data_IF_223082245455
#
_entry.id   IF_223082245455
#
_cell.length_a   1.000
_cell.length_b   1.000
_cell.length_c   1.000
_cell.angle_alpha   90.00
_cell.angle_beta   90.00
_cell.angle_gamma   90.00
#
_symmetry.space_group_name_H-M   'P 1'
#
loop_
_entity.id
_entity.type
_entity.pdbx_description
1 polymer ?
#
# COMPACT_ATOMS: atom_id res chain seq x y z
N UNK A 1 -44.94 -23.25 11.20
CA UNK A 1 -44.87 -21.84 11.68
C UNK A 1 -44.76 -20.81 11.02
N UNK A 2 -45.55 -19.43 11.37
CA UNK A 2 -45.49 -18.51 10.64
C UNK A 2 -44.64 -17.48 10.66
N UNK A 3 -44.33 -16.64 9.48
CA UNK A 3 -43.13 -16.08 9.43
C UNK A 3 -43.48 -14.73 8.13
N UNK A 4 -42.90 -13.89 8.12
CA UNK A 4 -42.48 -13.30 6.69
C UNK A 4 -41.27 -13.73 6.04
N UNK A 5 -41.56 -14.05 4.51
CA UNK A 5 -40.37 -14.19 3.48
C UNK A 5 -40.26 -13.27 3.05
N UNK A 6 -40.88 -11.91 3.00
CA UNK A 6 -40.86 -10.62 1.82
C UNK A 6 -39.56 -10.16 2.48
N UNK A 7 -38.33 -10.45 1.37
CA UNK A 7 -36.82 -9.49 1.39
C UNK A 7 -37.30 -7.77 1.19
N UNK A 8 -37.91 -7.45 -0.06
CA UNK A 8 -38.24 -6.44 -0.31
C UNK A 8 -38.61 -5.17 0.12
N UNK A 9 -39.14 -5.43 1.57
CA UNK A 9 -39.93 -4.92 2.39
C UNK A 9 -39.52 -4.84 3.77
N UNK A 10 -38.97 -3.55 4.20
CA UNK A 10 -38.26 -3.35 5.24
C UNK A 10 -37.14 -3.69 5.82
N UNK A 11 -36.93 -4.17 6.78
CA UNK A 11 -35.65 -5.16 7.08
C UNK A 11 -36.09 -6.42 7.86
N UNK A 12 -35.28 -7.22 8.27
CA UNK A 12 -35.75 -8.11 9.22
C UNK A 12 -36.48 -8.45 10.53
N UNK A 13 -35.48 -7.09 11.17
CA UNK A 13 -35.75 -6.49 12.53
C UNK A 13 -37.18 -5.90 12.53
N UNK A 14 -37.54 -4.77 11.88
CA UNK A 14 -38.92 -4.36 11.48
C UNK A 14 -39.53 -5.47 11.04
N UNK A 15 -40.15 -6.59 10.27
CA UNK A 15 -40.69 -7.09 10.13
C UNK A 15 -41.03 -7.85 11.29
N UNK A 16 -40.00 -8.66 11.94
CA UNK A 16 -39.89 -9.44 13.23
C UNK A 16 -40.53 -8.51 14.23
N UNK A 17 -40.30 -7.42 14.98
CA UNK A 17 -41.14 -6.61 15.46
C UNK A 17 -42.83 -6.37 15.46
N UNK A 18 -42.85 -5.82 14.16
CA UNK A 18 -44.24 -6.22 14.45
C UNK A 18 -44.91 -6.90 13.70
N UNK A 19 -44.11 -8.48 13.66
CA UNK A 19 -45.06 -9.56 13.49
C UNK A 19 -45.28 -10.21 15.29
N UNK A 20 -44.42 -9.94 16.26
CA UNK A 20 -44.39 -9.87 17.57
C UNK A 20 -45.22 -9.51 17.97
N UNK A 21 -45.62 -7.71 17.70
CA UNK A 21 -46.74 -6.96 18.26
C UNK A 21 -48.41 -7.31 17.86
N UNK A 22 -48.02 -8.35 16.50
CA UNK A 22 -49.42 -8.59 16.58
C UNK A 22 -49.52 -10.17 17.11
N UNK A 23 -48.62 -10.63 18.07
CA UNK A 23 -49.18 -12.06 18.45
C UNK A 23 -48.81 -13.48 17.19
N UNK A 24 -48.39 -13.19 16.19
CA UNK A 24 -48.12 -14.04 15.16
C UNK A 24 -46.54 -14.97 15.26
N UNK A 25 -46.09 -14.10 16.17
CA UNK A 25 -44.39 -14.91 16.71
C UNK A 25 -44.03 -14.39 17.47
N UNK A 26 -43.61 -15.26 18.46
CA UNK A 26 -43.00 -15.31 19.75
C UNK A 26 -41.40 -14.85 19.34
N UNK A 27 -41.11 -14.12 20.43
CA UNK A 27 -39.65 -13.21 20.43
C UNK A 27 -38.72 -14.42 20.02
N UNK A 28 -37.78 -14.19 18.87
CA UNK A 28 -36.75 -15.03 18.36
C UNK A 28 -35.50 -14.57 19.38
N UNK A 29 -34.08 -15.76 19.82
CA UNK A 29 -32.99 -15.26 20.51
C UNK A 29 -32.24 -13.93 19.90
N UNK A 30 -32.44 -13.65 18.57
CA UNK A 30 -31.38 -12.81 18.40
C UNK A 30 -32.19 -11.44 18.64
N UNK A 31 -33.40 -11.48 18.90
CA UNK A 31 -34.49 -9.94 19.14
C UNK A 31 -33.57 -9.50 19.80
N UNK A 32 -33.00 -9.61 21.10
CA UNK A 32 -32.88 -8.78 22.03
C UNK A 32 -31.26 -8.47 21.82
N UNK A 33 -30.52 -9.04 21.88
CA UNK A 33 -29.15 -9.00 20.46
C UNK A 33 -28.97 -8.16 19.68
N UNK A 34 -30.04 -7.67 18.68
CA UNK A 34 -30.31 -6.41 17.57
C UNK A 34 -30.48 -5.57 18.05
N UNK A 35 -31.49 -5.17 19.29
CA UNK A 35 -32.28 -4.55 19.86
C UNK A 35 -31.51 -3.76 20.99
N UNK A 36 -30.67 -4.41 21.51
CA UNK A 36 -29.90 -3.59 22.55
C UNK A 36 -28.40 -3.02 21.61
N UNK A 37 -27.89 -4.10 20.81
CA UNK A 37 -26.80 -3.28 19.95
C UNK A 37 -27.21 -3.50 18.29
N UNK A 38 -27.68 -2.69 18.17
CA UNK A 38 -28.51 -2.29 16.75
C UNK A 38 -27.14 -1.94 15.34
N UNK A 39 -26.79 -2.44 14.15
CA UNK A 39 -26.12 -1.94 13.71
C UNK A 39 -26.09 -0.66 12.74
N UNK A 40 -25.25 0.03 12.76
CA UNK A 40 -25.18 1.49 12.07
C UNK A 40 -25.91 1.41 11.11
N UNK A 41 -26.21 0.54 10.14
CA UNK A 41 -27.03 0.95 8.98
C UNK A 41 -28.15 -0.28 9.26
N UNK A 42 -29.20 0.03 8.87
CA UNK A 42 -30.44 -0.70 9.23
C UNK A 42 -30.37 -1.77 7.47
N UNK A 43 -30.23 -2.83 7.64
CA UNK A 43 -30.90 -4.12 6.64
C UNK A 43 -31.18 -4.18 5.74
N UNK A 44 -31.94 -2.86 5.08
CA UNK A 44 -33.07 -3.03 4.09
C UNK A 44 -32.32 -3.52 2.76
N UNK A 45 -33.69 -3.82 2.05
CA UNK A 45 -33.28 -4.15 0.35
C UNK A 45 -33.33 -2.52 0.03
N UNK A 46 -32.10 -2.50 -1.21
CA UNK A 46 -32.18 -1.69 -1.81
C UNK A 46 -31.48 -1.74 -3.09
N UNK A 47 -32.54 -1.83 -4.46
CA UNK A 47 -31.78 -2.41 -5.71
C UNK A 47 -30.95 -1.42 -5.83
N UNK A 48 -29.58 -2.01 -6.77
CA UNK A 48 -28.43 -1.05 -7.42
C UNK A 48 -28.67 -0.84 -8.69
N UNK A 49 -29.04 0.46 -8.35
CA UNK A 49 -29.57 1.38 -9.64
C UNK A 49 -27.90 1.60 -10.36
N UNK A 50 -27.99 1.81 -11.92
CA UNK A 50 -26.68 2.27 -12.51
C UNK A 50 -26.75 3.70 -12.56
N UNK A 51 -25.73 4.36 -12.37
CA UNK A 51 -25.40 5.96 -12.80
C UNK A 51 -25.80 6.41 -14.05
N UNK A 52 -26.53 7.19 -14.94
CA UNK A 52 -26.24 7.94 -16.10
C UNK A 52 -26.48 9.55 -16.25
N UNK A 53 -26.14 9.83 -17.09
CA UNK A 53 -25.53 11.40 -17.61
C UNK A 53 -24.18 11.57 -16.88
N UNK A 54 -23.74 12.24 -16.38
CA UNK A 54 -22.56 12.88 -15.51
C UNK A 54 -22.71 12.23 -13.78
N UNK A 55 -23.33 11.18 -13.44
CA UNK A 55 -23.31 11.01 -12.08
C UNK A 55 -21.80 9.98 -11.91
N UNK A 56 -21.01 10.90 -11.66
CA UNK A 56 -19.40 9.61 -11.01
C UNK A 56 -19.58 9.07 -9.62
N UNK A 57 -18.61 8.38 -9.04
CA UNK A 57 -17.92 7.63 -8.02
C UNK A 57 -17.53 8.93 -6.86
N UNK A 58 -18.31 8.80 -6.00
CA UNK A 58 -17.68 10.26 -5.02
C UNK A 58 -16.51 9.30 -4.12
N UNK A 59 -16.17 8.60 -4.43
CA UNK A 59 -14.48 7.79 -4.40
C UNK A 59 -12.70 8.37 -4.81
N UNK A 60 -12.38 9.25 -3.92
CA UNK A 60 -11.44 9.95 -5.23
C UNK A 60 -10.20 8.94 -5.07
N UNK A 61 -9.41 9.52 -5.81
CA UNK A 61 -8.17 8.49 -6.36
C UNK A 61 -7.17 8.92 -4.71
N UNK A 62 -6.29 8.17 -4.53
CA UNK A 62 -5.95 8.50 -3.68
C UNK A 62 -4.23 8.34 -3.88
N UNK A 63 -3.43 10.02 -3.86
CA UNK A 63 -1.81 10.16 -4.01
C UNK A 63 -1.87 10.72 -3.09
N UNK A 64 -0.14 10.44 -2.90
CA UNK A 64 0.95 11.13 -1.69
C UNK A 64 2.09 11.72 -2.48
N UNK A 65 2.15 12.93 -1.95
CA UNK A 65 3.36 13.77 -2.60
C UNK A 65 4.89 12.70 -3.10
N UNK A 66 5.34 11.38 -1.93
CA UNK A 66 5.94 11.16 -2.30
C UNK A 66 5.70 9.96 -3.58
N UNK A 67 4.49 10.17 -4.27
CA UNK A 67 4.83 8.91 -5.56
C UNK A 67 4.88 9.43 -6.55
N UNK A 68 5.32 11.38 -6.41
CA UNK A 68 6.10 11.90 -7.59
C UNK A 68 7.46 10.99 -7.78
N UNK A 69 7.79 11.47 -6.23
CA UNK A 69 9.16 10.42 -6.40
C UNK A 69 9.27 8.94 -7.03
N UNK A 70 8.63 8.42 -6.30
CA UNK A 70 8.36 7.01 -7.01
C UNK A 70 8.10 6.74 -8.07
N UNK A 71 7.44 7.95 -8.59
CA UNK A 71 7.16 7.29 -10.43
C UNK A 71 8.87 8.51 -10.97
N UNK A 72 8.95 8.55 -10.82
CA UNK A 72 10.44 9.11 -11.12
C UNK A 72 11.44 8.28 -10.91
N UNK A 73 11.73 7.48 -9.72
CA UNK A 73 12.42 6.66 -9.67
C UNK A 73 12.45 5.14 -10.50
N UNK A 74 10.96 4.78 -10.45
CA UNK A 74 10.65 3.55 -11.24
C UNK A 74 10.50 3.43 -12.80
N UNK A 75 11.18 5.28 -13.39
CA UNK A 75 10.41 5.57 -14.99
C UNK A 75 12.45 5.20 -15.07
N UNK A 76 13.19 5.75 -14.15
CA UNK A 76 14.71 5.50 -14.38
C UNK A 76 15.41 4.04 -14.33
N UNK A 77 14.94 3.89 -12.81
CA UNK A 77 15.74 2.61 -12.59
C UNK A 77 14.76 0.74 -12.62
N UNK A 78 13.55 1.53 -12.59
CA UNK A 78 12.13 0.07 -12.47
C UNK A 78 12.51 -0.31 -10.96
N UNK A 79 12.09 -1.85 -11.45
CA UNK A 79 12.06 -2.98 -10.09
C UNK A 79 13.21 -2.91 -10.06
N UNK A 80 13.76 -2.63 -9.03
CA UNK A 80 15.29 -3.69 -9.09
C UNK A 80 15.24 -4.78 -8.69
N UNK A 81 17.19 -5.17 -8.83
CA UNK A 81 16.90 -6.39 -8.27
C UNK A 81 16.55 -6.91 -7.29
N UNK A 82 16.05 -6.70 -6.10
CA UNK A 82 15.70 -7.05 -4.70
C UNK A 82 13.82 -7.51 -5.15
N UNK A 83 13.60 -8.49 -4.65
CA UNK A 83 12.02 -8.68 -4.60
C UNK A 83 11.39 -8.23 -3.34
N UNK A 84 9.88 -7.42 -3.66
CA UNK A 84 9.54 -6.73 -2.36
C UNK A 84 9.08 -7.98 -1.47
N UNK A 85 9.31 -8.15 -0.23
CA UNK A 85 8.33 -9.03 1.10
C UNK A 85 7.57 -8.22 1.09
N UNK A 86 6.27 -8.77 0.82
CA UNK A 86 4.92 -8.02 1.44
C UNK A 86 4.13 -8.40 2.56
N UNK A 87 5.06 -9.53 3.13
CA UNK A 87 4.60 -10.35 4.46
C UNK A 87 5.49 -9.57 5.35
N UNK A 88 6.55 -8.87 5.80
CA UNK A 88 6.98 -8.13 6.58
C UNK A 88 6.41 -6.99 6.83
N UNK A 89 5.39 -6.34 7.46
CA UNK A 89 4.71 -4.80 7.51
C UNK A 89 5.78 -3.43 7.63
N UNK A 90 7.15 -4.10 8.09
CA UNK A 90 8.14 -3.15 8.23
C UNK A 90 9.06 -2.94 6.66
N UNK A 91 8.64 -3.82 5.86
CA UNK A 91 9.96 -3.92 4.73
C UNK A 91 10.03 -2.38 4.30
N UNK A 92 11.12 -2.10 4.24
CA UNK A 92 11.66 -1.26 3.30
C UNK A 92 12.37 -1.17 2.03
N UNK A 93 11.09 -1.48 0.97
CA UNK A 93 11.99 -1.20 -0.70
C UNK A 93 13.06 -0.32 -1.11
N UNK A 94 13.68 -0.74 -1.92
CA UNK A 94 15.07 0.28 -2.70
C UNK A 94 14.41 1.23 -2.91
N UNK A 95 13.03 1.55 -3.34
CA UNK A 95 12.24 3.12 -4.08
C UNK A 95 12.50 3.91 -2.36
N UNK A 96 11.34 3.23 -1.30
CA UNK A 96 11.58 3.66 -0.30
C UNK A 96 11.91 3.95 0.48
N UNK A 97 13.42 3.72 0.44
CA UNK A 97 14.81 4.03 1.08
C UNK A 97 15.03 5.23 0.00
N UNK A 98 14.97 4.90 -0.70
CA UNK A 98 15.19 6.24 -1.85
C UNK A 98 14.26 7.37 -1.65
N UNK A 99 13.19 7.21 -1.45
CA UNK A 99 12.23 8.12 -0.85
C UNK A 99 12.03 9.17 -0.11
N UNK A 100 13.06 8.48 1.76
CA UNK A 100 13.61 8.08 2.72
C UNK A 100 14.82 9.62 2.28
N UNK A 101 15.88 9.36 2.02
CA UNK A 101 16.99 9.86 1.68
C UNK A 101 16.82 11.06 0.73
N UNK A 102 15.32 10.69 0.18
CA UNK A 102 15.30 12.01 -0.50
C UNK A 102 14.86 12.97 -0.02
N UNK A 103 13.75 12.92 0.91
CA UNK A 103 12.73 13.87 1.85
C UNK A 103 14.12 14.33 2.79
N UNK A 104 15.03 13.09 3.84
CA UNK A 104 16.56 13.70 4.38
C UNK A 104 16.28 15.42 3.90
N UNK A 105 17.70 14.81 2.32
CA UNK A 105 18.38 16.23 2.13
C UNK A 105 17.37 16.95 1.45
N UNK A 106 15.97 17.08 1.32
CA UNK A 106 15.17 17.96 1.05
C UNK A 106 14.37 18.66 1.95
N UNK A 107 14.71 18.30 3.28
CA UNK A 107 14.63 19.24 5.03
C UNK A 107 15.54 19.99 5.09
N UNK A 108 17.20 19.20 4.52
CA UNK A 108 18.46 19.99 5.15
C UNK A 108 18.55 21.12 4.02
N UNK A 109 17.46 21.57 3.15
CA UNK A 109 17.51 22.75 2.21
C UNK A 109 18.30 22.77 1.36
N UNK A 110 19.94 22.33 1.11
CA UNK A 110 21.20 23.02 0.66
C UNK A 110 20.76 22.51 -1.04
N UNK A 111 20.11 22.21 -1.52
CA UNK A 111 20.07 21.47 -3.23
C UNK A 111 19.30 21.63 -3.90
N UNK A 112 19.63 22.03 -5.11
CA UNK A 112 17.78 22.08 -5.82
C UNK A 112 17.28 20.84 -6.13
N UNK A 113 16.08 20.82 -6.61
CA UNK A 113 15.47 19.90 -6.79
C UNK A 113 15.52 19.10 -7.81
N UNK A 114 15.46 19.69 -9.04
CA UNK A 114 16.65 19.03 -9.86
C UNK A 114 18.01 18.09 -9.78
N UNK A 115 19.30 18.56 -9.25
CA UNK A 115 19.97 17.83 -8.65
C UNK A 115 19.72 16.90 -7.27
N UNK A 116 18.64 17.27 -6.29
CA UNK A 116 18.54 16.22 -5.54
C UNK A 116 18.05 14.88 -5.79
N UNK A 117 17.15 14.64 -6.91
CA UNK A 117 17.70 13.36 -7.39
C UNK A 117 18.60 12.67 -7.84
N UNK A 118 20.01 13.67 -8.45
CA UNK A 118 21.14 12.65 -8.32
C UNK A 118 22.07 12.42 -7.36
N UNK A 119 22.11 13.23 -6.59
CA UNK A 119 22.98 13.23 -5.43
C UNK A 119 21.72 12.36 -4.13
N UNK A 120 20.60 12.08 -4.51
CA UNK A 120 20.30 11.00 -3.44
C UNK A 120 20.78 9.53 -4.42
N UNK A 121 20.73 9.61 -5.22
CA UNK A 121 21.09 8.51 -6.43
C UNK A 121 22.86 8.45 -5.85
N UNK A 122 23.42 9.10 -5.79
CA UNK A 122 24.77 9.02 -5.12
C UNK A 122 25.06 8.56 -3.81
N UNK A 123 24.31 9.11 -2.74
CA UNK A 123 23.97 8.95 -1.30
C UNK A 123 23.89 7.49 -1.57
N UNK A 124 22.82 6.69 -2.07
CA UNK A 124 22.56 5.24 -2.18
C UNK A 124 23.22 4.26 -2.03
N UNK A 125 24.52 4.60 -3.39
CA UNK A 125 25.54 4.19 -3.84
C UNK A 125 26.58 4.10 -3.05
N UNK A 126 26.95 5.33 -2.28
CA UNK A 126 28.04 5.25 -1.27
C UNK A 126 27.38 3.93 0.37
N UNK A 127 26.26 4.09 0.04
CA UNK A 127 25.41 2.71 1.16
C UNK A 127 25.32 1.53 0.96
N UNK A 128 25.64 1.30 -0.65
CA UNK A 128 25.77 0.08 -0.76
C UNK A 128 24.69 -0.86 -1.47
N UNK A 129 23.95 0.08 -2.02
CA UNK A 129 22.48 -0.25 -2.52
C UNK A 129 23.06 -0.04 -4.00
N UNK A 130 22.27 -1.35 -4.71
CA UNK A 130 22.46 -1.68 -6.13
C UNK A 130 20.94 -0.94 -6.54
N UNK A 131 21.88 0.62 -7.53
CA UNK A 131 20.48 1.21 -8.62
C UNK A 131 21.32 0.98 -9.81
N UNK A 132 20.20 0.16 -10.91
CA UNK A 132 20.46 -0.32 -12.07
C UNK A 132 19.35 0.97 -13.26
N UNK A 133 19.89 1.99 -13.76
CA UNK A 133 19.27 2.63 -15.43
C UNK A 133 18.79 1.69 -15.91
N UNK A 134 17.44 1.66 -16.17
CA UNK A 134 16.90 0.94 -17.41
C UNK A 134 17.16 1.92 -18.86
N UNK A 135 18.46 0.78 -19.21
CA UNK A 135 18.33 0.83 -20.40
C UNK A 135 20.32 1.07 -20.86
N UNK A 136 20.76 0.97 -19.98
CA UNK A 136 22.13 1.20 -19.91
C UNK A 136 23.07 0.00 -19.28
N UNK A 137 23.91 -0.45 -19.21
CA UNK A 137 24.88 -1.25 -19.27
C UNK A 137 25.50 -1.37 -17.63
N UNK A 138 25.75 -2.24 -17.34
CA UNK A 138 25.69 -2.31 -15.45
C UNK A 138 27.48 -1.82 -15.16
N UNK A 139 27.16 -0.63 -14.41
CA UNK A 139 27.89 -0.02 -13.21
C UNK A 139 27.59 -0.62 -11.95
N UNK A 140 28.98 -1.62 -12.02
CA UNK A 140 29.16 -1.95 -10.29
C UNK A 140 30.54 -1.14 -10.55
N UNK A 141 30.25 -1.05 -9.05
CA UNK A 141 31.90 -0.49 -8.28
C UNK A 141 32.43 -1.75 -8.03
N UNK A 142 33.72 -2.30 -8.96
CA UNK A 142 34.71 -3.23 -8.49
C UNK A 142 35.40 -2.99 -7.30
N UNK A 143 35.23 -3.74 -6.51
CA UNK A 143 36.30 -3.37 -5.32
C UNK A 143 37.54 -3.89 -5.75
N UNK A 144 38.37 -3.08 -5.53
CA UNK A 144 39.73 -3.07 -6.17
C UNK A 144 40.24 -3.64 -4.58
N UNK A 145 39.95 -5.45 -5.10
CA UNK A 145 40.72 -6.46 -4.49
C UNK A 145 42.39 -6.30 -5.41
N UNK A 146 42.80 -5.52 -5.35
CA UNK A 146 44.30 -5.99 -5.71
C UNK A 146 45.83 -5.23 -4.88
N UNK A 147 45.63 -5.66 -3.81
CA UNK A 147 47.04 -5.25 -3.07
C UNK A 147 47.28 -6.42 -1.64
N UNK A 148 47.51 -7.99 -1.52
CA UNK A 148 47.95 -8.08 -0.84
C UNK A 148 48.33 -9.58 -1.55
N UNK A 149 48.60 -10.02 -2.90
CA UNK A 149 48.84 -11.14 -3.18
C UNK A 149 50.28 -11.05 -4.11
N UNK A 150 51.51 -10.09 -4.14
CA UNK A 150 52.51 -9.76 -4.34
C UNK A 150 53.40 -9.82 -3.11
N UNK A 151 53.18 -10.64 -1.73
CA UNK A 151 54.19 -10.18 -0.63
C UNK A 151 54.61 -11.52 -0.08
N UNK A 152 54.96 -12.57 -0.77
CA UNK A 152 55.29 -13.70 -0.05
C UNK A 152 56.72 -14.20 -0.88
N UNK A 153 57.77 -13.88 -0.89
CA UNK A 153 59.50 -14.42 -0.92
C UNK A 153 58.68 -16.08 -1.37
N UNK A 154 59.57 -16.20 -1.97
CA UNK A 154 60.91 -16.99 -2.18
C UNK A 154 61.29 -16.92 -0.84
N UNK A 155 62.04 -18.04 -0.47
CA UNK A 155 63.43 -19.12 0.56
C UNK A 155 62.97 -19.98 0.35
N UNK A 156 63.83 -20.79 0.35
CA UNK A 156 64.15 -22.48 0.80
C UNK A 156 62.77 -23.54 0.99
N UNK A 157 63.09 -24.76 0.65
CA UNK A 157 64.46 -25.62 0.07
C UNK A 157 64.54 -26.54 -0.87
#
# INVERSE_FOLDING_TARGET
MAGSRVQKVGSVFSRTRDLMRMGVLRQPLWFEVYAACPPRREPRYRPARPRYGRARDGVRDIFYPEDAVRAKFYRVYGSGPRPFDLLQPNYKSTCQRFVEKYNELKEEGKIEEEKLFEETGKALLASGIILQRRGTDKVSIKRSENELASGLKRLHF
#
